data_IF_886833640310
#
_entry.id   IF_886833640310
#
_cell.length_a   1.000
_cell.length_b   1.000
_cell.length_c   1.000
_cell.angle_alpha   90.00
_cell.angle_beta   90.00
_cell.angle_gamma   90.00
#
_symmetry.space_group_name_H-M   'P 1'
#
loop_
_entity.id
_entity.type
_entity.pdbx_description
1 polymer ?
#
# COMPACT_ATOMS: atom_id res chain seq x y z
N UNK A 1 0.20 18.91 7.01
CA UNK A 1 0.07 17.71 6.17
C UNK A 1 -1.39 17.96 5.21
N UNK A 2 -1.45 18.16 4.25
CA UNK A 2 -2.42 18.40 3.18
C UNK A 2 -3.35 17.56 2.91
N UNK A 3 -4.63 18.08 2.60
CA UNK A 3 -5.27 16.90 2.41
C UNK A 3 -5.48 16.37 0.63
N UNK A 4 -4.07 16.61 0.20
CA UNK A 4 -4.50 15.86 -1.20
C UNK A 4 -3.49 14.81 -0.64
N UNK A 5 -2.41 14.56 0.65
CA UNK A 5 -1.87 13.40 1.10
C UNK A 5 -2.92 12.14 1.43
N UNK A 6 -3.62 12.88 2.21
CA UNK A 6 -4.84 11.90 2.72
C UNK A 6 -5.64 11.21 1.63
N UNK A 7 -5.94 12.12 0.43
CA UNK A 7 -7.01 11.74 -0.62
C UNK A 7 -5.87 10.33 -1.42
N UNK A 8 -4.81 11.06 -1.72
CA UNK A 8 -3.57 10.12 -2.21
C UNK A 8 -3.74 8.61 -1.75
N UNK A 9 -3.31 8.90 -0.39
CA UNK A 9 -3.63 7.11 0.62
C UNK A 9 -4.99 6.88 0.32
N UNK A 10 -6.25 6.78 0.37
CA UNK A 10 -7.13 6.27 0.22
C UNK A 10 -7.67 6.03 -1.07
N UNK A 11 -6.98 6.39 -2.14
CA UNK A 11 -7.01 6.46 -3.63
C UNK A 11 -6.26 4.97 -3.98
N UNK A 12 -4.84 5.08 -3.05
CA UNK A 12 -4.39 3.71 -2.83
C UNK A 12 -4.93 2.52 -2.01
N UNK A 13 -5.39 3.12 -1.40
CA UNK A 13 -6.44 2.12 -0.35
C UNK A 13 -7.44 1.24 -1.16
N UNK A 14 -8.21 1.88 -1.78
CA UNK A 14 -9.19 1.69 -2.59
C UNK A 14 -9.09 0.85 -3.79
N UNK A 15 -7.51 1.17 -4.24
CA UNK A 15 -6.84 0.89 -5.23
C UNK A 15 -6.42 -0.71 -4.71
N UNK A 16 -5.95 -0.62 -3.58
CA UNK A 16 -5.22 -2.37 -3.06
C UNK A 16 -6.55 -3.53 -2.54
N UNK A 17 -7.42 -2.52 -2.11
CA UNK A 17 -8.72 -3.44 -1.62
C UNK A 17 -9.43 -3.90 -3.23
N UNK A 18 -9.35 -3.39 -4.03
CA UNK A 18 -9.96 -3.91 -5.20
C UNK A 18 -9.48 -4.88 -5.88
N UNK A 19 -7.67 -5.04 -5.39
CA UNK A 19 -6.80 -6.54 -6.33
C UNK A 19 -7.36 -7.62 -6.18
N UNK A 20 -7.76 -8.26 -6.72
CA UNK A 20 -7.60 -9.50 -6.91
C UNK A 20 -6.88 -10.22 -7.38
N UNK A 21 -6.70 -11.79 -6.98
CA UNK A 21 -5.34 -12.62 -7.18
C UNK A 21 -5.34 -12.79 -8.71
N UNK A 22 -6.29 -12.60 -9.61
CA UNK A 22 -6.62 -12.30 -11.22
C UNK A 22 -5.34 -10.94 -11.48
N UNK A 23 -5.21 -10.12 -10.80
CA UNK A 23 -4.54 -9.22 -11.16
C UNK A 23 -3.17 -9.66 -11.00
N UNK A 24 -2.62 -10.56 -10.93
CA UNK A 24 -1.00 -10.48 -10.52
C UNK A 24 -0.63 -10.39 -12.54
N UNK A 25 -1.46 -10.41 -13.10
CA UNK A 25 -1.17 -10.08 -14.81
C UNK A 25 -0.78 -8.11 -15.17
N UNK A 26 -1.00 -7.68 -13.80
CA UNK A 26 -0.94 -6.15 -13.75
C UNK A 26 -0.02 -5.64 -12.83
N UNK A 27 1.46 -5.99 -13.02
CA UNK A 27 2.63 -5.34 -12.19
C UNK A 27 2.73 -4.22 -11.98
N UNK A 28 2.61 -3.46 -13.15
CA UNK A 28 2.64 -2.29 -13.08
C UNK A 28 1.90 -1.04 -11.96
N UNK A 29 0.22 -1.77 -11.63
CA UNK A 29 -0.58 -1.21 -11.07
C UNK A 29 -0.11 -1.14 -9.37
N UNK A 30 0.27 -2.66 -8.86
CA UNK A 30 0.81 -2.51 -7.67
C UNK A 30 2.20 -1.60 -7.95
N UNK A 31 2.87 -1.23 -8.79
CA UNK A 31 4.66 -0.18 -8.85
C UNK A 31 4.14 0.98 -8.70
N UNK A 32 2.97 1.57 -9.48
CA UNK A 32 2.74 2.90 -9.39
C UNK A 32 1.79 3.38 -7.98
N UNK A 33 1.10 2.22 -7.34
CA UNK A 33 0.83 2.32 -6.07
C UNK A 33 2.32 2.69 -5.20
N UNK A 34 3.17 1.79 -4.97
CA UNK A 34 4.02 1.73 -4.20
C UNK A 34 4.65 3.48 -4.47
N UNK A 35 5.37 3.88 -5.49
CA UNK A 35 5.56 4.86 -5.72
C UNK A 35 4.52 6.46 -5.51
N UNK A 36 3.49 6.39 -5.47
CA UNK A 36 1.84 6.90 -4.93
C UNK A 36 2.54 7.06 -2.99
N UNK A 37 2.12 5.80 -2.47
CA UNK A 37 2.33 5.77 -0.98
C UNK A 37 3.88 6.43 -0.91
N UNK A 38 5.26 6.08 -1.41
CA UNK A 38 6.64 7.10 -1.39
C UNK A 38 6.30 8.28 -1.32
N UNK A 39 5.82 8.99 -2.30
CA UNK A 39 5.82 10.39 -2.65
C UNK A 39 4.46 10.84 -1.68
N UNK A 40 3.56 10.35 -1.07
CA UNK A 40 2.68 11.30 0.04
C UNK A 40 3.34 11.01 1.52
N UNK A 41 3.77 9.53 1.41
CA UNK A 41 4.84 9.43 2.97
C UNK A 41 5.42 10.47 3.09
N UNK A 42 6.32 10.91 2.30
CA UNK A 42 7.13 12.50 2.58
C UNK A 42 6.34 13.51 2.72
N UNK A 43 5.36 13.54 2.65
CA UNK A 43 4.14 14.88 3.07
C UNK A 43 3.39 14.95 4.10
N UNK A 44 3.60 13.70 5.10
CA UNK A 44 3.18 13.77 6.55
C UNK A 44 4.09 14.03 7.56
N UNK A 45 4.37 15.14 7.23
CA UNK A 45 5.71 16.38 8.55
C UNK A 45 4.82 16.75 9.62
N UNK A 46 3.93 16.86 9.50
CA UNK A 46 2.40 17.21 10.90
C UNK A 46 1.89 16.30 11.15
N UNK A 47 1.95 15.69 11.09
CA UNK A 47 1.34 14.25 11.92
C UNK A 47 1.83 13.74 13.27
N UNK A 48 0.81 13.77 14.34
CA UNK A 48 1.71 13.16 15.64
C UNK A 48 2.15 11.71 15.72
N UNK A 49 3.26 12.02 15.46
CA UNK A 49 3.85 10.24 15.69
C UNK A 49 4.14 9.79 13.97
N UNK A 50 4.89 10.52 13.18
CA UNK A 50 4.72 10.88 11.82
C UNK A 50 5.67 9.79 11.19
N UNK A 51 6.77 9.35 11.99
CA UNK A 51 8.18 8.21 11.90
C UNK A 51 7.19 6.97 11.88
N UNK A 52 5.91 6.73 13.27
CA UNK A 52 5.36 5.37 13.01
C UNK A 52 4.55 5.56 11.62
N UNK A 53 3.83 6.57 11.19
CA UNK A 53 3.12 6.45 9.96
C UNK A 53 4.20 5.74 8.86
N UNK A 54 5.27 6.84 8.36
CA UNK A 54 6.04 6.53 7.57
C UNK A 54 6.62 5.31 7.69
N UNK A 55 7.24 4.49 8.71
CA UNK A 55 7.55 3.36 8.80
C UNK A 55 6.58 2.20 8.27
N UNK A 56 5.52 2.38 8.89
CA UNK A 56 4.42 1.57 8.25
C UNK A 56 4.05 1.73 6.94
N UNK A 57 3.81 2.85 6.34
CA UNK A 57 3.81 2.94 4.47
C UNK A 57 5.17 2.61 3.85
N UNK A 58 6.52 2.37 4.82
CA UNK A 58 7.57 1.54 4.28
C UNK A 58 7.31 0.18 4.20
N UNK A 59 6.67 -0.21 4.97
CA UNK A 59 6.51 -1.59 4.70
C UNK A 59 4.98 -1.91 3.66
N UNK A 60 4.21 -1.02 3.25
CA UNK A 60 3.17 -1.36 2.67
C UNK A 60 4.09 -1.51 1.23
N UNK A 61 5.10 -0.05 0.82
CA UNK A 61 5.62 -0.16 0.04
C UNK A 61 6.41 -1.64 -0.49
N UNK A 62 7.36 -2.09 0.30
CA UNK A 62 8.24 -3.31 0.67
C UNK A 62 6.98 -4.40 0.18
N UNK A 63 6.12 -4.60 1.05
CA UNK A 63 5.00 -5.48 0.44
C UNK A 63 4.37 -5.42 -1.20
N UNK A 64 3.99 -4.31 -1.78
CA UNK A 64 4.32 -3.99 -2.96
C UNK A 64 5.38 -4.65 -3.68
N UNK A 65 6.60 -3.98 -3.69
CA UNK A 65 7.45 -4.75 -4.53
C UNK A 65 7.75 -6.25 -4.45
N UNK A 66 7.02 -6.84 -2.85
CA UNK A 66 7.08 -8.12 -3.41
C UNK A 66 6.44 -8.80 -4.25
N UNK A 67 4.74 -8.12 -3.99
CA UNK A 67 3.95 -8.37 -4.97
C UNK A 67 4.04 -8.58 -6.58
N UNK A 68 4.97 -7.01 -6.77
CA UNK A 68 5.63 -7.05 -8.12
C UNK A 68 6.39 -8.21 -8.62
N UNK A 69 7.26 -8.27 -7.91
CA UNK A 69 7.84 -10.06 -7.91
C UNK A 69 7.64 -11.25 -8.43
N UNK A 70 6.26 -11.38 -7.39
CA UNK A 70 5.54 -12.26 -7.41
C UNK A 70 4.94 -12.51 -9.37
N UNK A 71 4.80 -11.42 -9.17
CA UNK A 71 3.42 -11.10 -10.88
C UNK A 71 4.63 -11.59 -11.88
N UNK A 72 5.88 -11.07 -11.63
CA UNK A 72 7.09 -11.46 -12.78
C UNK A 72 7.54 -12.61 -12.76
N UNK A 73 7.21 -13.07 -11.50
CA UNK A 73 7.86 -14.96 -11.57
C UNK A 73 6.82 -15.40 -11.76
N UNK A 74 5.49 -15.41 -12.03
CA UNK A 74 4.00 -15.91 -12.58
C UNK A 74 4.42 -15.84 -13.85
N UNK A 75 4.56 -15.04 -14.65
CA UNK A 75 4.72 -14.72 -15.59
C UNK A 75 5.99 -15.50 -16.55
N UNK A 76 6.96 -15.66 -15.97
CA UNK A 76 8.64 -16.08 -16.28
C UNK A 76 8.94 -17.85 -15.61
N UNK A 77 7.94 -17.91 -14.77
CA UNK A 77 8.05 -19.63 -14.26
C UNK A 77 6.55 -20.35 -14.33
N UNK A 78 6.14 -21.33 -15.05
CA UNK A 78 4.70 -21.92 -14.90
C UNK A 78 4.82 -22.75 -13.82
N UNK A 79 5.91 -23.47 -13.05
CA UNK A 79 6.14 -24.12 -12.36
C UNK A 79 5.56 -23.29 -11.06
N UNK A 80 6.02 -22.10 -10.76
CA UNK A 80 5.84 -21.61 -10.06
C UNK A 80 4.48 -20.56 -9.83
N UNK A 81 3.92 -21.07 -10.60
CA UNK A 81 2.20 -20.20 -10.68
C UNK A 81 1.32 -19.78 -9.58
N UNK A 82 1.44 -21.18 -8.87
CA UNK A 82 0.41 -21.25 -7.65
C UNK A 82 0.94 -20.29 -6.77
N UNK A 83 2.54 -20.59 -6.26
CA UNK A 83 2.92 -20.02 -5.68
C UNK A 83 2.82 -18.42 -5.37
N UNK A 84 3.50 -17.94 -6.64
CA UNK A 84 3.29 -16.47 -6.99
C UNK A 84 2.07 -15.80 -6.85
N UNK A 85 0.62 -16.50 -6.85
CA UNK A 85 -0.33 -16.11 -6.94
C UNK A 85 -0.89 -16.16 -5.50
N UNK A 86 -0.51 -17.21 -4.55
CA UNK A 86 -0.74 -16.61 -3.30
C UNK A 86 0.10 -15.81 -2.81
N UNK A 87 0.96 -15.67 -2.98
CA UNK A 87 2.30 -14.56 -2.60
C UNK A 87 1.82 -12.95 -2.78
N UNK A 88 1.26 -13.22 -4.20
CA UNK A 88 0.76 -11.94 -4.96
C UNK A 88 -0.56 -11.45 -3.91
N UNK A 89 -1.40 -12.37 -3.80
CA UNK A 89 -2.44 -12.25 -2.85
C UNK A 89 -2.43 -11.71 -1.45
N UNK A 90 -1.61 -12.85 -0.71
CA UNK A 90 -1.27 -12.23 0.24
C UNK A 90 -0.42 -10.66 0.73
N UNK A 91 0.73 -10.29 -0.25
CA UNK A 91 1.61 -9.10 -0.11
C UNK A 91 0.26 -7.96 -0.23
N UNK A 92 -0.55 -8.04 -1.61
CA UNK A 92 -0.98 -6.63 -1.37
C UNK A 92 -2.21 -6.74 -0.67
N UNK A 93 -3.00 -7.48 0.28
CA UNK A 93 -3.76 -7.01 1.67
C UNK A 93 -2.88 -6.91 2.47
N UNK A 94 -1.31 -7.43 2.65
CA UNK A 94 -0.87 -7.18 3.96
C UNK A 94 -0.66 -5.41 3.64
N UNK A 95 -0.04 -5.17 2.39
CA UNK A 95 0.31 -3.89 1.91
C UNK A 95 -1.40 -2.48 2.29
N UNK A 96 -2.36 -3.32 1.84
CA UNK A 96 -3.71 -2.74 2.17
C UNK A 96 -3.99 -2.70 3.60
N UNK A 97 -3.38 -3.42 4.84
CA UNK A 97 -3.68 -3.49 6.11
C UNK A 97 -3.11 -2.25 6.71
N UNK A 98 -1.58 -2.37 6.12
CA UNK A 98 -0.55 -0.95 6.81
C UNK A 98 -1.22 0.08 6.14
N UNK A 99 -1.83 0.29 4.43
CA UNK A 99 -2.51 1.42 4.73
C UNK A 99 -3.75 1.89 5.01
N UNK A 100 -4.21 1.10 5.42
CA UNK A 100 -5.49 0.86 6.13
C UNK A 100 -5.17 1.54 7.71
N UNK A 101 -4.25 1.29 8.50
CA UNK A 101 -4.05 1.59 9.73
C UNK A 101 -3.58 3.12 9.60
N UNK A 102 -2.87 3.39 9.07
CA UNK A 102 -2.41 4.69 8.05
C UNK A 102 -3.56 5.56 8.72
N UNK A 103 -4.41 5.22 7.79
CA UNK A 103 -5.73 6.31 7.36
C UNK A 103 -6.53 6.32 8.86
N UNK A 104 -6.70 5.03 9.30
CA UNK A 104 -7.10 5.31 10.91
C UNK A 104 -6.55 6.26 11.78
N UNK A 105 -5.63 5.97 12.12
CA UNK A 105 -4.24 7.01 12.57
C UNK A 105 -5.17 8.83 12.34
N UNK A 106 -5.18 8.92 11.31
CA UNK A 106 -4.82 10.16 10.91
C UNK A 106 -6.00 10.85 10.39
N UNK A 107 -7.72 9.83 10.65
CA UNK A 107 -9.01 10.16 10.78
C UNK A 107 -9.22 10.65 11.84
N UNK A 108 -8.21 9.45 12.99
CA UNK A 108 -8.46 9.46 14.24
C UNK A 108 -8.12 10.95 14.99
N UNK A 109 -6.70 11.36 14.23
CA UNK A 109 -6.09 12.91 14.14
C UNK A 109 -6.81 13.67 14.42
N UNK A 110 -7.50 13.80 13.16
CA UNK A 110 -8.95 14.85 12.78
C UNK A 110 -9.93 15.18 13.70
N UNK A 111 -10.23 14.44 14.42
CA UNK A 111 -11.68 14.36 15.16
C UNK A 111 -10.87 14.72 16.99
N UNK A 112 -9.95 14.48 16.70
CA UNK A 112 -9.17 14.76 18.25
C UNK A 112 -9.04 16.50 18.92
N UNK A 113 -8.43 17.33 17.44
CA UNK A 113 -8.52 18.34 17.77
C UNK A 113 -9.91 19.34 18.13
N UNK A 114 -10.77 18.95 19.10
CA UNK A 114 -11.71 19.88 19.28
C UNK A 114 -12.17 19.46 20.21
N UNK A 115 -11.56 19.03 21.71
CA UNK A 115 -11.76 19.13 22.99
C UNK A 115 -11.28 19.84 23.92
#
# INVERSE_FOLDING_TARGET
MTAETITGLREVHALLKSLETQDIHRPDVVREAAKLIVARSLELVDVTEPEDAQQRLAFAVRDLKSAEKAARSHRRNPLARPLSRARFAFTTRSAEGWVGGVLEDLDGTTEGRGR
#
